data_IF_432466300300
#
_entry.id   IF_432466300300
#
_cell.length_a   1.000
_cell.length_b   1.000
_cell.length_c   1.000
_cell.angle_alpha   90.00
_cell.angle_beta   90.00
_cell.angle_gamma   90.00
#
_symmetry.space_group_name_H-M   'P 1'
#
loop_
_entity.id
_entity.type
_entity.pdbx_description
1 polymer ?
#
# COMPACT_ATOMS: atom_id res chain seq x y z
N UNK A 1 -6.04 9.69 5.15
CA UNK A 1 -6.74 8.43 6.58
C UNK A 1 -6.63 7.10 6.72
N UNK A 2 -6.22 7.07 7.63
CA UNK A 2 -6.20 5.20 7.91
C UNK A 2 -7.50 4.82 7.95
N UNK A 3 -7.54 3.53 7.13
CA UNK A 3 -9.08 3.05 7.24
C UNK A 3 -8.94 1.49 7.92
N UNK A 4 -7.68 1.02 8.13
CA UNK A 4 -7.44 -0.27 8.89
C UNK A 4 -5.73 0.01 8.86
N UNK A 5 -4.97 -0.34 10.29
CA UNK A 5 -3.23 -0.81 10.22
C UNK A 5 -3.56 -1.64 11.20
N UNK A 6 -2.76 -3.17 10.56
CA UNK A 6 -1.92 -4.54 11.70
C UNK A 6 -2.19 -5.19 11.02
N UNK A 7 -1.90 -6.58 11.52
CA UNK A 7 -1.93 -8.05 11.07
C UNK A 7 -3.75 -8.48 10.23
N UNK A 8 -4.29 -7.66 10.84
CA UNK A 8 -5.83 -7.92 10.40
C UNK A 8 -5.94 -7.48 8.90
N UNK A 9 -5.16 -6.50 8.96
CA UNK A 9 -5.83 -5.85 7.77
C UNK A 9 -5.65 -4.37 7.44
N UNK A 10 -4.06 -4.24 6.30
CA UNK A 10 -3.87 -2.56 5.96
C UNK A 10 -4.27 -1.91 4.70
N UNK A 11 -4.92 -0.62 5.10
CA UNK A 11 -5.61 0.23 3.89
C UNK A 11 -5.51 1.47 4.18
N UNK A 12 -5.01 2.44 3.55
CA UNK A 12 -4.81 4.02 3.59
C UNK A 12 -5.56 5.03 2.71
N UNK A 13 -6.62 5.69 2.76
CA UNK A 13 -6.95 6.71 2.18
C UNK A 13 -5.90 7.79 1.95
N UNK A 14 -5.06 8.21 0.69
CA UNK A 14 -4.73 9.64 0.38
C UNK A 14 -4.94 10.56 -0.66
N UNK A 15 -5.91 11.38 -0.36
CA UNK A 15 -6.21 12.38 -1.26
C UNK A 15 -6.96 13.06 -0.70
N UNK A 16 -7.78 13.82 -1.36
CA UNK A 16 -9.60 15.11 -0.73
C UNK A 16 -10.67 14.51 -0.90
N UNK A 17 -11.61 15.35 -0.57
CA UNK A 17 -13.16 14.86 -0.41
C UNK A 17 -13.84 14.80 -1.65
N UNK A 18 -12.87 15.14 -3.08
CA UNK A 18 -13.48 14.85 -4.45
C UNK A 18 -12.67 13.29 -5.19
N UNK A 19 -11.24 12.80 -4.62
CA UNK A 19 -10.63 11.60 -5.27
C UNK A 19 -9.15 11.44 -4.24
N UNK A 20 -8.97 10.38 -4.72
CA UNK A 20 -7.62 9.76 -4.14
C UNK A 20 -7.37 8.59 -4.71
N UNK A 21 -6.35 8.11 -3.52
CA UNK A 21 -5.43 6.57 -3.72
C UNK A 21 -5.75 6.05 -2.84
N UNK A 22 -6.08 4.37 -2.99
CA UNK A 22 -5.67 3.88 -1.39
C UNK A 22 -4.15 3.34 -1.34
N UNK A 23 -3.99 3.04 -0.49
CA UNK A 23 -2.52 2.42 -0.15
C UNK A 23 -2.56 1.26 0.58
N UNK A 24 -2.37 -0.40 -0.18
CA UNK A 24 -2.86 -1.41 -0.10
C UNK A 24 -4.48 -1.60 0.59
N UNK A 25 -4.90 -2.47 0.21
CA UNK A 25 -6.26 -3.24 0.36
C UNK A 25 -6.72 -4.81 1.12
N UNK A 26 -6.01 -4.64 2.35
CA UNK A 26 -6.23 -5.82 3.24
C UNK A 26 -6.79 -6.04 4.04
N UNK A 27 -7.95 -5.27 4.18
CA UNK A 27 -9.42 -5.41 4.55
C UNK A 27 -10.28 -5.70 3.36
N UNK A 28 -11.68 -6.53 3.62
CA UNK A 28 -12.75 -6.92 2.09
C UNK A 28 -13.06 -5.52 1.55
N UNK A 29 -13.04 -5.48 0.47
CA UNK A 29 -13.96 -4.35 -0.59
C UNK A 29 -15.14 -3.80 0.32
N UNK A 30 -15.89 -4.61 0.93
CA UNK A 30 -16.88 -3.81 1.69
C UNK A 30 -16.82 -3.14 2.91
N UNK A 31 -16.10 -3.55 3.45
CA UNK A 31 -15.23 -2.59 4.54
C UNK A 31 -14.44 -1.42 4.18
N UNK A 32 -13.68 -1.38 2.89
CA UNK A 32 -13.21 -0.38 2.70
C UNK A 32 -14.50 0.30 1.77
N UNK A 33 -15.26 0.58 1.49
CA UNK A 33 -16.64 0.93 0.57
C UNK A 33 -17.20 2.11 1.68
N UNK A 34 -17.15 0.75 3.01
CA UNK A 34 -17.89 1.64 4.12
C UNK A 34 -17.29 2.96 4.86
N UNK A 35 -15.94 2.58 4.67
CA UNK A 35 -15.26 3.58 4.81
C UNK A 35 -15.01 5.01 4.21
N UNK A 36 -15.17 4.72 2.98
CA UNK A 36 -14.90 5.42 1.80
C UNK A 36 -16.20 6.40 2.17
N UNK A 37 -17.73 5.63 1.90
CA UNK A 37 -18.72 6.24 2.23
C UNK A 37 -19.15 7.82 4.01
N UNK A 38 -18.01 6.75 4.59
CA UNK A 38 -18.07 7.55 5.43
C UNK A 38 -17.71 8.53 5.65
N UNK A 39 -16.60 9.09 4.83
CA UNK A 39 -15.90 10.47 4.16
C UNK A 39 -17.07 11.06 3.00
N UNK A 40 -18.16 10.48 2.31
CA UNK A 40 -18.62 11.40 1.60
C UNK A 40 -18.11 10.72 0.33
N UNK A 41 -16.93 9.56 0.13
CA UNK A 41 -16.85 9.40 -1.06
C UNK A 41 -17.17 7.83 -1.38
N UNK A 42 -17.10 7.25 -2.32
CA UNK A 42 -16.92 6.30 -3.06
C UNK A 42 -16.54 5.20 -3.58
N UNK A 43 -16.19 4.04 -4.71
CA UNK A 43 -14.96 3.79 -5.48
C UNK A 43 -14.71 4.54 -6.65
N UNK A 44 -15.71 5.05 -6.93
CA UNK A 44 -15.96 6.35 -8.31
C UNK A 44 -14.92 7.34 -8.04
N UNK A 45 -14.04 7.54 -6.83
CA UNK A 45 -13.80 8.64 -6.22
C UNK A 45 -12.18 7.97 -6.05
N UNK A 46 -11.72 6.52 -6.28
CA UNK A 46 -10.76 5.70 -6.72
C UNK A 46 -9.99 5.91 -7.69
N UNK A 47 -8.97 6.41 -7.47
CA UNK A 47 -8.50 6.65 -9.21
C UNK A 47 -7.37 5.73 -9.09
N UNK A 48 -6.66 4.90 -8.45
CA UNK A 48 -5.92 3.67 -8.11
C UNK A 48 -5.64 3.34 -6.78
N UNK A 49 -5.08 1.70 -6.72
CA UNK A 49 -4.85 1.46 -5.64
C UNK A 49 -3.10 1.05 -5.71
N UNK A 50 -1.95 1.46 -4.84
CA UNK A 50 -1.12 0.75 -4.29
C UNK A 50 -1.05 0.14 -3.78
N UNK A 51 0.48 -0.77 -3.86
CA UNK A 51 0.20 -2.25 -3.27
C UNK A 51 1.92 -2.06 -2.65
N UNK A 52 2.00 -2.23 -1.37
CA UNK A 52 3.53 -2.13 -0.71
C UNK A 52 4.09 -3.65 -0.98
N UNK A 53 3.14 -4.77 -1.09
CA UNK A 53 3.75 -6.35 -0.88
C UNK A 53 2.71 -7.27 -0.81
N UNK A 54 2.68 -8.56 -1.15
CA UNK A 54 1.92 -9.79 -1.76
C UNK A 54 1.24 -10.37 -0.34
N UNK A 55 1.84 -10.21 0.95
CA UNK A 55 1.26 -10.59 2.02
C UNK A 55 -0.26 -10.27 2.21
N UNK A 56 -0.98 -11.65 2.14
CA UNK A 56 -2.35 -11.41 2.69
C UNK A 56 -3.49 -10.30 3.41
N UNK A 57 -3.06 -9.39 4.38
CA UNK A 57 -3.08 -8.21 5.27
C UNK A 57 -3.04 -7.10 4.62
N UNK A 58 -2.65 -7.18 2.94
CA UNK A 58 -2.20 -6.37 2.25
C UNK A 58 -2.91 -6.33 0.83
N UNK A 59 -3.40 -7.19 0.88
CA UNK A 59 -4.02 -7.61 -1.04
C UNK A 59 -5.65 -8.23 -1.10
N UNK A 60 -6.10 -8.56 0.32
CA UNK A 60 -7.28 -9.02 0.29
C UNK A 60 -8.21 -8.70 -0.64
N UNK A 61 -7.89 -7.53 -1.04
CA UNK A 61 -9.56 -7.19 -1.61
C UNK A 61 -8.98 -6.94 -2.65
N UNK A 62 -7.74 -7.00 -3.50
CA UNK A 62 -6.99 -6.58 -4.76
C UNK A 62 -8.21 -7.23 -6.00
N UNK A 63 -7.82 -8.30 -5.92
CA UNK A 63 -8.56 -9.06 -6.72
C UNK A 63 -10.11 -8.31 -7.26
N UNK A 64 -11.17 -8.66 -6.38
CA UNK A 64 -12.09 -7.48 -6.55
C UNK A 64 -12.16 -5.97 -6.71
N UNK A 65 -11.55 -5.37 -6.15
CA UNK A 65 -11.02 -4.17 -6.57
C UNK A 65 -10.48 -3.62 -7.79
N UNK A 66 -9.43 -4.48 -8.49
CA UNK A 66 -9.35 -4.87 -9.87
C UNK A 66 -10.42 -4.64 -10.76
N UNK A 67 -10.74 -6.42 -10.70
CA UNK A 67 -11.60 -6.99 -11.60
C UNK A 67 -12.44 -6.80 -11.48
N UNK A 68 -13.49 -6.63 -10.71
CA UNK A 68 -14.87 -6.44 -10.54
C UNK A 68 -15.26 -4.63 -10.71
N UNK A 69 -14.47 -3.87 -10.03
CA UNK A 69 -15.05 -2.63 -9.58
C UNK A 69 -13.93 -1.96 -10.55
N UNK A 70 -13.13 -2.57 -11.43
CA UNK A 70 -12.19 -1.43 -12.31
C UNK A 70 -11.13 -1.06 -11.86
N UNK A 71 -10.57 -0.69 -10.99
CA UNK A 71 -9.69 0.04 -10.41
C UNK A 71 -8.09 -0.52 -11.21
N UNK A 72 -7.60 0.43 -11.58
CA UNK A 72 -6.27 0.27 -11.34
C UNK A 72 -5.55 0.01 -10.14
N UNK A 73 -4.83 -1.21 -10.45
CA UNK A 73 -3.47 -1.97 -9.10
C UNK A 73 -2.47 -1.67 -9.57
N UNK A 74 -1.81 -0.64 -8.75
CA UNK A 74 -0.55 -0.30 -9.18
C UNK A 74 0.81 -1.06 -8.26
N UNK A 75 1.59 -1.59 -9.60
CA UNK A 75 2.90 -2.31 -8.16
C UNK A 75 3.98 -2.73 -9.14
N UNK A 76 5.17 -3.01 -8.52
CA UNK A 76 6.16 -3.84 -9.60
C UNK A 76 5.59 -4.82 -10.45
N UNK A 77 6.31 -5.91 -11.07
CA UNK A 77 6.20 -6.93 -12.32
C UNK A 77 6.03 -8.18 -10.46
N UNK A 78 7.10 -7.74 -10.12
CA UNK A 78 7.03 -8.88 -8.91
C UNK A 78 6.31 -9.04 -7.80
N UNK A 79 6.04 -8.06 -7.39
CA UNK A 79 4.45 -7.86 -6.35
C UNK A 79 3.43 -8.24 -6.89
N UNK A 80 2.98 -7.86 -8.67
CA UNK A 80 1.93 -8.76 -8.94
C UNK A 80 1.82 -10.01 -9.29
N UNK A 81 2.99 -10.31 -9.66
CA UNK A 81 3.33 -12.23 -9.74
C UNK A 81 2.98 -12.87 -8.34
N UNK A 82 3.33 -12.21 -7.19
CA UNK A 82 2.90 -12.54 -5.80
C UNK A 82 1.64 -12.39 -5.83
N UNK A 83 1.11 -11.32 -5.89
CA UNK A 83 -0.57 -11.00 -5.54
C UNK A 83 -1.16 -12.43 -6.63
N UNK A 84 -0.91 -12.62 -8.06
CA UNK A 84 -1.18 -13.69 -8.41
C UNK A 84 -1.00 -15.13 -8.15
N UNK A 85 0.15 -15.51 -7.48
CA UNK A 85 0.53 -16.75 -6.79
C UNK A 85 -0.49 -16.96 -5.49
N UNK A 86 -0.48 -15.66 -5.10
CA UNK A 86 -1.55 -15.57 -3.48
C UNK A 86 -2.89 -16.60 -3.48
N UNK A 87 -3.02 -17.61 -2.54
CA UNK A 87 -4.28 -18.64 -3.00
C UNK A 87 -5.67 -17.16 -2.24
N UNK A 88 -5.26 -16.63 -1.46
CA UNK A 88 -5.85 -15.55 -0.82
C UNK A 88 -6.50 -14.69 -1.86
N UNK A 89 -5.98 -14.77 -3.08
CA UNK A 89 -6.76 -13.92 -3.96
C UNK A 89 -7.41 -14.35 -4.96
N UNK A 90 -8.78 -14.73 -4.99
CA UNK A 90 -9.52 -15.01 -5.49
C UNK A 90 -9.54 -15.09 -6.95
N UNK A 91 -9.71 -14.04 -7.27
CA UNK A 91 -9.96 -12.65 -8.70
C UNK A 91 -8.51 -12.59 -8.79
N UNK A 92 -7.97 -13.44 -10.04
CA UNK A 92 -6.26 -13.32 -9.85
C UNK A 92 -6.26 -12.11 -10.91
N UNK A 93 -5.72 -10.90 -11.11
CA UNK A 93 -5.16 -9.79 -11.73
C UNK A 93 -5.09 -10.20 -13.40
N UNK A 94 -5.83 -9.51 -14.33
CA UNK A 94 -5.53 -9.50 -15.72
C UNK A 94 -5.87 -8.28 -16.47
N UNK A 95 -6.44 -7.18 -16.31
CA UNK A 95 -6.85 -5.95 -16.65
C UNK A 95 -6.64 -4.73 -15.76
N UNK A 96 -6.94 -4.75 -14.63
CA UNK A 96 -6.29 -4.06 -13.61
C UNK A 96 -5.02 -3.44 -13.44
N UNK A 97 -3.90 -4.62 -13.96
CA UNK A 97 -2.49 -4.47 -13.35
C UNK A 97 -1.85 -3.01 -14.27
N UNK A 98 -1.42 -1.94 -13.50
CA UNK A 98 -0.47 -1.28 -13.84
C UNK A 98 1.04 -1.11 -12.87
N UNK A 99 1.91 -1.24 -13.87
CA UNK A 99 3.56 -1.37 -13.67
C UNK A 99 3.87 -0.29 -13.53
N UNK A 100 4.94 0.03 -12.02
CA UNK A 100 5.98 0.60 -12.46
C UNK A 100 7.44 0.37 -11.91
N UNK A 101 8.68 1.10 -12.44
CA UNK A 101 9.70 0.65 -11.53
C UNK A 101 10.39 0.75 -10.79
N UNK A 102 10.50 0.05 -9.64
CA UNK A 102 11.38 0.39 -8.12
C UNK A 102 12.18 1.66 -7.94
N UNK A 103 12.34 2.85 -7.84
CA UNK A 103 13.31 3.78 -7.64
C UNK A 103 12.68 5.01 -8.66
N UNK A 104 11.53 4.54 -9.57
CA UNK A 104 11.85 5.70 -10.75
C UNK A 104 9.82 6.10 -10.27
N UNK A 105 10.39 8.03 -10.60
CA UNK A 105 9.38 8.47 -10.30
C UNK A 105 8.20 8.53 -11.40
N UNK A 106 6.96 8.30 -11.01
CA UNK A 106 5.74 8.76 -11.97
C UNK A 106 4.85 9.33 -11.03
N UNK A 107 3.66 10.05 -12.30
CA UNK A 107 2.57 10.67 -11.39
C UNK A 107 1.62 10.22 -11.69
N UNK A 108 0.51 10.20 -10.94
CA UNK A 108 -0.52 10.08 -10.72
C UNK A 108 -1.41 11.37 -10.17
N UNK A 109 -2.58 12.00 -10.41
CA UNK A 109 -3.53 13.24 -10.13
C UNK A 109 -2.41 14.13 -9.62
N UNK A 110 -1.65 14.38 -10.04
CA UNK A 110 -1.01 15.62 -9.58
C UNK A 110 -0.13 15.50 -8.36
N UNK A 111 -0.13 13.64 -8.13
CA UNK A 111 0.88 13.35 -7.23
C UNK A 111 2.06 13.03 -8.28
N UNK A 112 3.33 13.09 -7.22
CA UNK A 112 4.55 12.73 -7.81
C UNK A 112 4.68 10.99 -6.82
N UNK A 113 5.20 10.29 -7.39
CA UNK A 113 5.26 8.99 -6.72
C UNK A 113 6.39 8.39 -6.78
N UNK A 114 7.33 8.23 -5.91
CA UNK A 114 8.52 7.91 -5.86
C UNK A 114 8.29 6.44 -5.07
N UNK A 115 9.26 4.95 -5.10
CA UNK A 115 9.75 3.80 -4.61
C UNK A 115 10.40 3.32 -4.00
N UNK A 116 10.64 3.27 -2.56
CA UNK A 116 11.96 2.49 -2.88
C UNK A 116 11.95 1.12 -1.80
N UNK A 117 13.42 0.38 -1.78
CA UNK A 117 12.91 -1.01 -1.57
C UNK A 117 13.05 -1.25 0.51
N UNK A 118 12.34 -2.14 0.85
CA UNK A 118 12.01 -2.04 2.07
C UNK A 118 12.41 -3.51 2.08
N UNK A 119 13.07 -3.59 3.45
CA UNK A 119 13.54 -5.20 3.92
C UNK A 119 12.24 -6.13 4.54
N UNK A 120 11.67 -6.99 3.93
CA UNK A 120 10.59 -7.57 4.62
C UNK A 120 10.78 -9.46 3.70
N UNK A 121 9.70 -10.34 4.38
CA UNK A 121 10.05 -11.38 4.06
C UNK A 121 8.75 -12.02 3.14
N UNK A 122 8.83 -11.21 1.85
CA UNK A 122 7.84 -10.95 0.94
C UNK A 122 8.49 -11.02 -0.47
N UNK A 123 7.61 -11.38 -1.80
CA UNK A 123 8.49 -11.74 -2.66
C UNK A 123 9.04 -10.10 -3.25
N UNK A 124 8.49 -9.11 -2.94
CA UNK A 124 9.37 -7.51 -2.98
C UNK A 124 8.11 -6.95 -2.19
N UNK A 125 9.36 -6.17 -1.05
CA UNK A 125 8.35 -4.67 -0.35
C UNK A 125 8.70 -3.80 -1.04
N UNK A 126 8.32 -2.73 -1.16
CA UNK A 126 8.21 -1.34 -0.95
C UNK A 126 7.83 -0.13 -0.14
N UNK A 127 8.15 0.78 0.25
CA UNK A 127 7.97 1.98 0.29
C UNK A 127 7.81 3.13 -0.78
N UNK A 128 6.50 3.90 -0.05
CA UNK A 128 6.06 5.04 -1.20
C UNK A 128 6.33 6.23 -0.35
N UNK A 129 7.11 7.27 -1.61
CA UNK A 129 7.56 8.33 -1.35
C UNK A 129 6.15 9.22 -2.04
N UNK A 130 5.30 10.23 -1.92
CA UNK A 130 3.92 10.95 -2.13
C UNK A 130 4.42 12.19 -1.96
N UNK A 131 4.09 13.11 -3.16
CA UNK A 131 4.43 14.69 -3.00
C UNK A 131 3.02 15.19 -3.54
N UNK A 132 2.34 15.35 -2.58
CA UNK A 132 0.63 15.98 -3.28
C UNK A 132 0.21 16.99 -2.10
N UNK A 133 0.14 18.23 -3.45
CA UNK A 133 -0.45 19.17 -2.21
C UNK A 133 0.65 20.12 -1.61
N UNK A 134 2.18 19.94 -2.03
CA UNK A 134 3.07 20.94 -1.66
C UNK A 134 3.69 19.69 0.10
N UNK A 135 3.20 18.44 0.44
CA UNK A 135 3.42 18.11 1.46
C UNK A 135 3.81 16.48 1.12
N UNK A 136 4.61 16.22 1.78
CA UNK A 136 5.38 14.61 1.62
C UNK A 136 4.62 13.86 2.41
N UNK A 137 4.52 12.77 1.46
CA UNK A 137 4.07 11.61 2.47
C UNK A 137 5.29 10.44 2.61
N UNK A 138 5.25 9.71 3.56
CA UNK A 138 6.25 8.76 3.56
C UNK A 138 5.59 7.18 4.18
N UNK A 139 5.13 6.53 3.27
CA UNK A 139 4.13 5.51 4.10
C UNK A 139 5.56 4.03 3.66
N UNK A 140 5.69 3.51 4.91
CA UNK A 140 6.43 2.04 4.74
C UNK A 140 5.51 1.17 6.19
N UNK A 141 5.01 0.32 5.73
CA UNK A 141 3.78 -0.33 6.83
C UNK A 141 4.51 -1.89 7.19
N UNK A 142 5.65 -2.62 6.37
CA UNK A 142 6.11 -3.68 7.30
C UNK A 142 7.93 -3.18 6.53
N UNK A 143 8.47 -3.04 7.49
CA UNK A 143 9.87 -2.97 7.52
C UNK A 143 10.30 -3.51 8.68
N UNK A 144 11.48 -4.44 8.11
CA UNK A 144 12.81 -4.82 9.37
C UNK A 144 13.53 -3.64 9.74
N UNK A 145 14.32 -3.51 8.72
CA UNK A 145 15.19 -3.12 9.33
C UNK A 145 15.65 -1.75 8.22
N UNK A 146 15.46 -0.51 8.70
CA UNK A 146 15.49 0.95 8.07
C UNK A 146 17.03 1.21 7.44
N UNK A 147 16.81 1.47 6.58
CA UNK A 147 17.62 1.43 5.49
C UNK A 147 17.84 2.82 5.15
N UNK A 148 19.13 3.17 5.00
CA UNK A 148 19.85 4.95 4.54
C UNK A 148 19.11 5.34 3.82
N UNK A 149 18.34 5.14 3.02
CA UNK A 149 17.16 5.87 1.79
C UNK A 149 16.37 5.76 2.31
N UNK A 150 15.39 5.12 3.04
CA UNK A 150 14.30 5.03 4.47
C UNK A 150 14.33 6.61 5.19
N UNK A 151 15.68 6.23 5.60
CA UNK A 151 16.13 7.05 7.17
C UNK A 151 15.94 8.92 6.31
N UNK A 152 16.52 8.95 4.89
CA UNK A 152 16.63 10.24 3.96
C UNK A 152 15.43 10.46 4.07
N UNK A 153 14.31 10.05 3.49
CA UNK A 153 12.95 9.99 3.22
C UNK A 153 12.00 10.21 4.60
N UNK A 154 12.16 9.96 5.82
CA UNK A 154 11.78 9.91 7.22
C UNK A 154 12.14 11.47 7.41
N UNK A 155 13.04 11.87 7.07
CA UNK A 155 13.81 13.19 7.70
C UNK A 155 13.43 14.22 7.20
N UNK A 156 12.95 13.60 5.60
CA UNK A 156 12.25 15.46 4.44
C UNK A 156 10.76 15.11 4.53
N UNK A 157 10.00 14.49 5.23
CA UNK A 157 8.44 14.01 4.99
C UNK A 157 8.07 14.79 5.97
N UNK A 158 6.86 15.13 5.58
CA UNK A 158 6.10 15.76 6.43
C UNK A 158 4.70 14.84 6.96
N UNK A 159 4.55 13.94 6.74
CA UNK A 159 3.82 12.81 6.92
C UNK A 159 4.18 11.31 6.90
N UNK A 160 4.29 10.60 7.91
CA UNK A 160 5.04 9.10 7.75
C UNK A 160 3.93 8.20 8.18
N UNK A 161 3.81 7.60 7.94
CA UNK A 161 3.17 5.78 8.07
C UNK A 161 4.18 4.86 8.14
N UNK A 162 4.70 4.56 9.30
CA UNK A 162 5.51 3.03 9.49
C UNK A 162 5.36 2.39 10.71
N UNK A 163 5.35 0.89 10.42
CA UNK A 163 5.25 0.22 11.71
C UNK A 163 6.05 0.67 12.54
N UNK A 164 5.48 0.22 13.71
CA UNK A 164 6.14 0.40 15.00
C UNK A 164 5.43 -0.38 16.22
N UNK A 165 5.07 -1.64 15.85
CA UNK A 165 4.36 -2.90 16.86
C UNK A 165 5.37 -4.08 16.73
N UNK A 166 6.16 -3.28 17.72
CA UNK A 166 7.33 -4.55 17.77
C UNK A 166 7.78 -4.60 19.88
N UNK A 167 7.64 -5.66 20.24
CA UNK A 167 7.96 -5.69 21.65
C UNK A 167 9.06 -6.97 21.65
N UNK A 168 10.35 -5.65 22.48
CA UNK A 168 11.68 -5.90 22.55
C UNK A 168 11.78 -7.89 23.14
N UNK A 169 11.02 -8.02 24.26
CA UNK A 169 10.75 -9.45 24.90
C UNK A 169 10.53 -10.28 23.69
N UNK A 170 9.53 -9.84 22.96
CA UNK A 170 8.87 -11.22 22.22
C UNK A 170 9.63 -11.20 20.84
N UNK A 171 10.74 -10.12 20.45
CA UNK A 171 11.69 -9.82 19.71
C UNK A 171 12.78 -11.07 19.46
N UNK A 172 13.13 -10.52 20.79
CA UNK A 172 14.54 -11.50 21.27
C UNK A 172 14.04 -13.52 21.73
N UNK A 173 12.83 -13.41 21.85
CA UNK A 173 12.43 -14.89 22.43
C UNK A 173 11.20 -15.43 21.83
N UNK A 174 11.04 -14.69 20.37
CA UNK A 174 10.31 -15.15 19.46
C UNK A 174 10.69 -15.59 18.04
N UNK A 175 9.47 -16.27 17.45
CA UNK A 175 10.77 -17.27 16.11
C UNK A 175 10.48 -16.35 15.11
N UNK A 176 10.85 -15.31 15.45
CA UNK A 176 11.16 -13.92 14.52
C UNK A 176 12.71 -14.69 13.28
N UNK A 177 12.97 -14.07 12.07
CA UNK A 177 14.22 -14.57 11.74
C UNK A 177 15.48 -13.22 12.10
#
# INVERSE_FOLDING_TARGET
RCLASGSSGNCFYLGNHKQGILIDAGISARTIQKHLRSMGLDYANIMGVLITHDHADHIRAVGTLGERVHLPIFASRLIHEGINRNYGVQEKLRTSQRYYNVGEEWELMGMKINTFAVSHDSTQCVGYVIDYQGQRFMIATDCGEPNAEMEAYIRTANHIVIEANHDEQMLLNGPYP
#
